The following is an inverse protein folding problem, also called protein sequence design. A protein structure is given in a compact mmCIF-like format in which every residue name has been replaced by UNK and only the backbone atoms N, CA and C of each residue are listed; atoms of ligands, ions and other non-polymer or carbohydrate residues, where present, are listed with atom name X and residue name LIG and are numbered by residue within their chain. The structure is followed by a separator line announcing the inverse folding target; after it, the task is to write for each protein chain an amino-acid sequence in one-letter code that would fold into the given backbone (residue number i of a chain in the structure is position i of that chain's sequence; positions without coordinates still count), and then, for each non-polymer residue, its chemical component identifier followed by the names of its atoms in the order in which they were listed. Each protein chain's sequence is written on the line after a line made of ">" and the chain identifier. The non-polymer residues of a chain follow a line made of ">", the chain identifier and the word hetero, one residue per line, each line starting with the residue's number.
data_IF_899266463389
#
_entry.id   IF_899266463389
#
_cell.length_a   1.000
_cell.length_b   1.000
_cell.length_c   1.000
_cell.angle_alpha   90.00
_cell.angle_beta   90.00
_cell.angle_gamma   90.00
#
_symmetry.space_group_name_H-M   'P 1'
#
loop_
_entity.id
_entity.type
_entity.pdbx_description
1 polymer ?
#
# COMPACT_ATOMS: atom_id res chain seq x y z
N UNK A 1 12.94 -0.10 -38.07
CA UNK A 1 12.05 0.11 -36.76
C UNK A 1 13.04 1.32 -36.13
N UNK A 2 12.20 2.20 -35.37
CA UNK A 2 12.91 3.37 -34.86
C UNK A 2 12.76 3.13 -33.27
N UNK A 3 14.08 2.26 -32.73
CA UNK A 3 13.70 2.08 -31.14
C UNK A 3 14.39 3.58 -30.66
N UNK A 4 13.34 4.14 -30.38
CA UNK A 4 13.42 4.98 -29.09
C UNK A 4 13.67 4.01 -27.75
N UNK A 5 14.87 4.39 -27.17
CA UNK A 5 15.28 4.20 -26.17
C UNK A 5 14.51 4.59 -25.03
N UNK A 6 13.84 5.65 -25.14
CA UNK A 6 12.66 6.40 -24.07
C UNK A 6 11.51 5.98 -24.38
N UNK A 7 10.80 6.01 -23.50
CA UNK A 7 8.93 5.05 -23.23
C UNK A 7 8.47 6.79 -24.41
N UNK A 8 7.11 6.34 -24.63
CA UNK A 8 6.08 7.50 -25.53
C UNK A 8 6.45 8.37 -24.60
N UNK A 9 5.61 9.43 -25.34
CA UNK A 9 5.11 10.44 -24.27
C UNK A 9 3.21 10.15 -23.93
N UNK A 10 3.02 10.04 -22.77
CA UNK A 10 1.65 9.41 -22.49
C UNK A 10 0.91 10.67 -21.75
N UNK A 11 1.17 11.64 -21.45
CA UNK A 11 0.70 12.66 -20.43
C UNK A 11 1.33 14.11 -21.52
N UNK A 12 0.32 14.77 -21.72
CA UNK A 12 0.83 16.06 -21.77
C UNK A 12 0.04 17.45 -20.89
N UNK A 13 0.66 18.16 -20.26
CA UNK A 13 -0.01 19.35 -19.40
C UNK A 13 0.11 20.51 -19.64
N UNK A 14 -1.11 21.25 -20.18
CA UNK A 14 -0.70 22.52 -20.79
C UNK A 14 -1.45 23.59 -20.00
N UNK A 15 -0.66 24.63 -20.75
CA UNK A 15 -1.36 26.29 -19.63
C UNK A 15 -1.77 27.25 -21.27
N UNK A 16 -2.58 26.84 -21.13
CA UNK A 16 -3.69 27.29 -22.34
C UNK A 16 -3.49 26.55 -23.58
N UNK A 17 -3.56 27.29 -24.93
CA UNK A 17 -2.92 26.57 -25.95
C UNK A 17 -1.70 25.70 -26.04
N UNK A 18 -1.05 25.93 -25.11
CA UNK A 18 0.81 25.26 -25.05
C UNK A 18 0.78 24.55 -24.53
N UNK A 19 1.24 23.09 -24.83
CA UNK A 19 2.35 22.38 -24.11
C UNK A 19 3.37 22.60 -23.01
N UNK A 20 3.35 22.54 -21.92
CA UNK A 20 4.28 22.98 -20.91
C UNK A 20 5.18 22.03 -20.47
N UNK A 21 4.67 20.79 -20.45
CA UNK A 21 5.19 19.70 -20.15
C UNK A 21 4.71 18.30 -20.28
N UNK A 22 5.73 16.99 -20.92
CA UNK A 22 5.61 15.91 -21.50
C UNK A 22 5.51 14.90 -20.48
N UNK A 23 5.15 13.58 -19.76
CA UNK A 23 5.25 13.22 -19.63
C UNK A 23 5.44 11.77 -20.42
N UNK A 24 6.81 11.22 -20.36
CA UNK A 24 6.66 9.67 -20.65
C UNK A 24 6.76 8.68 -19.82
N UNK A 25 6.08 7.20 -20.71
CA UNK A 25 5.64 6.32 -19.27
C UNK A 25 5.66 4.95 -19.73
N UNK A 26 4.49 4.21 -19.42
CA UNK A 26 4.82 2.63 -19.91
C UNK A 26 2.88 2.48 -19.70
N UNK A 27 2.28 1.33 -20.33
CA UNK A 27 1.20 2.02 -19.84
C UNK A 27 0.69 0.10 -20.30
N UNK A 28 0.07 -0.63 -19.65
CA UNK A 28 -0.97 -1.80 -20.09
C UNK A 28 -2.39 -1.70 -19.56
N UNK A 29 -3.10 -2.50 -19.95
CA UNK A 29 -4.43 -2.68 -19.98
C UNK A 29 -4.99 -3.84 -20.27
N UNK A 30 -5.35 -4.67 -19.32
CA UNK A 30 -5.89 -6.34 -19.87
C UNK A 30 -7.10 -6.29 -19.42
N UNK A 31 -7.50 -7.37 -19.81
CA UNK A 31 -8.74 -8.15 -19.36
C UNK A 31 -8.69 -9.34 -18.12
N UNK A 32 -10.34 -9.43 -17.78
CA UNK A 32 -9.80 -10.53 -16.81
C UNK A 32 -9.46 -11.38 -16.79
N UNK A 33 -9.07 -12.02 -18.01
CA UNK A 33 -8.50 -12.92 -18.16
C UNK A 33 -6.97 -12.89 -18.41
N UNK A 34 -6.04 -11.85 -18.00
CA UNK A 34 -4.93 -11.74 -18.23
C UNK A 34 -4.81 -11.22 -19.51
N UNK A 35 -5.53 -11.01 -20.69
CA UNK A 35 -5.09 -11.10 -21.82
C UNK A 35 -5.22 -9.23 -22.39
N UNK A 36 -3.95 -8.84 -22.99
CA UNK A 36 -3.55 -7.58 -23.25
C UNK A 36 -4.62 -7.14 -23.85
N UNK A 37 -5.09 -5.84 -23.79
CA UNK A 37 -5.99 -5.16 -24.59
C UNK A 37 -5.31 -4.02 -25.58
N UNK A 38 -4.65 -3.33 -24.57
CA UNK A 38 -3.44 -2.32 -25.52
C UNK A 38 -2.49 -2.12 -24.26
N UNK A 39 -0.96 -1.76 -24.83
CA UNK A 39 0.04 -1.94 -24.34
C UNK A 39 1.08 -0.36 -25.01
N UNK A 40 1.71 0.33 -24.08
CA UNK A 40 2.05 1.58 -24.44
C UNK A 40 3.75 1.54 -24.16
N UNK A 41 4.53 2.15 -24.62
CA UNK A 41 5.85 1.50 -23.80
C UNK A 41 6.30 0.50 -23.32
N UNK A 42 7.78 0.40 -22.93
CA UNK A 42 8.31 -0.75 -22.10
C UNK A 42 7.83 -1.43 -20.95
N UNK A 43 6.63 -2.36 -21.33
CA UNK A 43 5.68 -2.24 -19.89
C UNK A 43 6.14 -3.59 -19.36
N UNK A 44 7.59 -4.39 -19.83
CA UNK A 44 7.86 -5.51 -19.10
C UNK A 44 9.48 -4.83 -18.42
N UNK A 45 9.63 -3.67 -18.44
CA UNK A 45 11.02 -3.17 -17.06
C UNK A 45 10.31 -3.37 -15.84
N UNK A 46 11.05 -3.80 -15.30
CA UNK A 46 10.90 -4.03 -13.46
C UNK A 46 11.27 -2.45 -13.25
N UNK A 47 10.23 -2.43 -11.98
CA UNK A 47 10.27 -1.13 -11.12
C UNK A 47 9.65 -1.20 -9.99
N UNK A 48 10.24 -0.59 -9.14
CA UNK A 48 9.88 -0.48 -7.93
C UNK A 48 8.01 0.30 -7.62
N UNK A 49 7.02 -0.77 -7.37
CA UNK A 49 6.12 -0.56 -7.60
C UNK A 49 5.41 0.46 -6.55
N UNK A 50 6.39 0.98 -5.81
CA UNK A 50 5.98 1.52 -4.35
C UNK A 50 4.88 1.28 -3.89
N UNK A 51 3.86 2.20 -3.06
CA UNK A 51 2.91 1.90 -2.49
C UNK A 51 1.65 0.65 -3.54
N UNK A 52 1.68 0.75 -4.65
CA UNK A 52 0.92 0.37 -5.51
C UNK A 52 0.70 -1.18 -5.10
N UNK A 53 1.85 -1.90 -4.51
CA UNK A 53 2.44 -3.35 -4.16
C UNK A 53 1.33 -3.44 -3.15
N UNK A 54 0.32 -2.59 -2.36
CA UNK A 54 -0.30 -2.95 -1.13
C UNK A 54 -1.34 -4.03 -1.06
N UNK A 55 -2.07 -4.08 -2.62
CA UNK A 55 -2.92 -5.38 -2.73
C UNK A 55 -2.28 -6.34 -2.65
N UNK A 56 -1.54 -6.75 -3.44
CA UNK A 56 -0.58 -8.00 -3.21
C UNK A 56 -0.12 -8.27 -1.61
N UNK A 57 0.86 -7.40 -1.26
CA UNK A 57 0.61 -7.79 0.74
C UNK A 57 -0.14 -8.24 1.46
N UNK A 58 -1.74 -7.40 0.80
CA UNK A 58 -3.07 -8.09 1.76
C UNK A 58 -3.66 -9.22 1.01
N UNK A 59 -3.21 -10.10 0.08
CA UNK A 59 -2.87 -10.97 -0.11
C UNK A 59 -2.64 -12.21 1.11
N UNK A 60 -1.30 -11.60 1.98
CA UNK A 60 -0.81 -12.44 2.87
C UNK A 60 -1.96 -12.96 4.35
N UNK A 61 -2.64 -11.31 4.57
CA UNK A 61 -4.12 -11.16 5.36
C UNK A 61 -4.96 -11.83 5.30
N UNK A 62 -5.31 -12.09 3.57
CA UNK A 62 -6.72 -13.07 3.50
C UNK A 62 -6.36 -14.67 3.64
N UNK A 63 -4.96 -14.61 2.60
CA UNK A 63 -5.36 -15.98 2.67
C UNK A 63 -4.40 -17.05 3.39
N UNK A 64 -4.16 -16.19 4.87
CA UNK A 64 -3.80 -16.61 6.15
C UNK A 64 -4.83 -17.38 7.21
N UNK A 65 -5.95 -16.72 6.86
CA UNK A 65 -7.49 -16.97 7.64
C UNK A 65 -7.34 -16.09 8.94
N UNK A 66 -6.40 -15.17 8.72
CA UNK A 66 -6.88 -14.10 9.67
C UNK A 66 -7.87 -13.35 10.01
N UNK A 67 -8.24 -13.29 8.89
CA UNK A 67 -9.51 -12.02 8.49
C UNK A 67 -10.46 -12.87 9.10
N UNK A 68 -10.65 -13.81 8.48
CA UNK A 68 -12.30 -14.62 9.58
C UNK A 68 -12.08 -14.93 10.79
N UNK A 69 -10.50 -15.36 11.33
CA UNK A 69 -10.19 -15.79 12.55
C UNK A 69 -10.71 -14.62 13.62
N UNK A 70 -10.22 -12.98 12.91
CA UNK A 70 -10.60 -12.16 13.87
C UNK A 70 -12.41 -11.20 13.40
N UNK A 71 -12.33 -11.61 12.81
CA UNK A 71 -13.75 -10.96 12.52
C UNK A 71 -13.77 -9.98 11.50
N UNK A 72 -12.73 -9.89 10.71
CA UNK A 72 -12.51 -8.56 9.94
C UNK A 72 -13.02 -8.74 8.92
N UNK A 73 -13.10 -7.35 7.89
CA UNK A 73 -14.00 -7.77 6.66
C UNK A 73 -14.00 -6.78 5.48
N UNK A 74 -14.30 -5.86 4.78
CA UNK A 74 -14.04 -5.09 3.54
C UNK A 74 -13.45 -3.46 4.35
N UNK A 75 -13.41 -3.16 5.47
CA UNK A 75 -12.96 -1.73 5.95
C UNK A 75 -11.74 -2.39 6.42
N UNK A 76 -11.34 -3.28 7.09
CA UNK A 76 -9.31 -3.43 6.85
C UNK A 76 -9.10 -4.51 5.80
N UNK A 77 -9.73 -4.69 4.91
CA UNK A 77 -9.31 -5.24 3.74
C UNK A 77 -8.85 -3.56 2.57
N UNK A 78 -9.86 -2.85 2.47
CA UNK A 78 -9.71 -1.27 2.03
C UNK A 78 -8.34 -0.74 2.78
N UNK A 79 -8.40 -0.83 4.05
CA UNK A 79 -7.18 -0.09 4.84
C UNK A 79 -5.82 -0.66 4.58
N UNK A 80 -5.83 -1.96 4.55
CA UNK A 80 -4.52 -2.75 3.88
C UNK A 80 -3.93 -2.40 2.52
N UNK A 81 -4.98 -2.18 1.68
CA UNK A 81 -4.40 -2.21 0.37
C UNK A 81 -4.37 -0.57 0.16
N UNK A 82 -4.81 0.50 0.75
CA UNK A 82 -4.97 1.80 0.77
C UNK A 82 -3.66 2.54 1.21
N UNK A 83 -3.24 3.53 -0.06
CA UNK A 83 -2.44 4.70 0.85
C UNK A 83 -3.33 5.27 1.28
N UNK A 84 -3.70 5.44 2.51
CA UNK A 84 -5.10 6.71 2.85
C UNK A 84 -4.55 8.16 3.35
N UNK A 85 -5.14 8.94 3.10
CA UNK A 85 -5.44 9.96 3.06
C UNK A 85 -4.74 11.01 5.20
N UNK A 86 -4.97 9.98 5.79
CA UNK A 86 -4.72 9.88 7.23
C UNK A 86 -5.98 11.33 7.82
N UNK A 87 -7.30 11.15 7.10
CA UNK A 87 -8.65 11.74 7.64
C UNK A 87 -9.02 10.84 8.92
N UNK A 88 -10.18 10.70 9.76
CA UNK A 88 -10.40 10.25 10.78
C UNK A 88 -11.00 8.92 10.62
N UNK A 89 -11.73 8.84 9.47
CA UNK A 89 -12.14 7.51 9.29
C UNK A 89 -11.19 6.47 8.76
N UNK A 90 -10.05 6.93 8.66
CA UNK A 90 -8.56 6.07 8.90
C UNK A 90 -8.39 5.27 9.80
N UNK A 91 -7.77 6.75 10.65
CA UNK A 91 -7.18 6.48 11.77
C UNK A 91 -7.76 6.12 12.78
N UNK A 92 -9.26 6.20 12.86
CA UNK A 92 -9.75 5.66 14.06
C UNK A 92 -10.34 3.59 13.72
N UNK A 93 -10.59 3.63 12.23
CA UNK A 93 -10.66 2.30 11.74
C UNK A 93 -9.41 1.75 11.68
N UNK A 94 -8.00 2.28 11.76
CA UNK A 94 -6.71 1.38 11.99
C UNK A 94 -7.04 1.19 13.48
N UNK A 95 -7.15 2.62 14.53
CA UNK A 95 -7.08 2.20 15.89
C UNK A 95 -8.23 1.21 15.96
N UNK A 96 -9.72 1.19 16.01
CA UNK A 96 -10.42 -0.09 16.51
C UNK A 96 -10.12 -1.69 15.66
N UNK A 97 -9.11 -1.30 14.65
CA UNK A 97 -8.53 -2.73 14.48
C UNK A 97 -7.52 -2.85 14.90
N UNK A 98 -6.81 -2.34 15.54
CA UNK A 98 -5.48 -2.73 16.40
C UNK A 98 -6.16 -3.24 17.66
N UNK A 99 -7.40 -2.40 18.06
CA UNK A 99 -7.87 -2.55 19.39
C UNK A 99 -8.58 -4.08 19.53
N UNK A 100 -9.23 -4.45 18.34
CA UNK A 100 -9.62 -5.63 18.22
C UNK A 100 -9.02 -7.19 18.49
N UNK A 101 -7.40 -6.56 18.29
CA UNK A 101 -6.32 -7.27 18.43
C UNK A 101 -5.68 -7.04 19.70
N UNK A 102 -6.14 -6.49 20.52
CA UNK A 102 -5.77 -6.19 21.74
C UNK A 102 -4.83 -5.35 22.12
N UNK A 103 -4.38 -4.59 21.04
CA UNK A 103 -2.89 -3.87 20.82
C UNK A 103 -3.28 -2.04 20.58
N UNK A 104 -2.43 -1.58 20.53
CA UNK A 104 -2.46 0.11 20.46
C UNK A 104 -1.58 0.62 19.21
N UNK A 105 -1.68 2.03 18.74
CA UNK A 105 -1.01 2.20 17.37
C UNK A 105 0.21 2.51 18.15
N UNK A 106 0.70 2.27 18.93
CA UNK A 106 2.44 2.29 19.21
C UNK A 106 3.02 0.86 18.93
N UNK A 107 2.36 0.09 18.40
CA UNK A 107 3.00 -1.35 17.57
C UNK A 107 3.38 -1.07 16.36
N UNK A 108 2.44 0.53 15.69
CA UNK A 108 3.12 0.36 14.42
C UNK A 108 4.63 0.96 13.96
N UNK A 109 5.35 0.30 13.42
CA UNK A 109 6.63 0.59 12.99
C UNK A 109 6.97 1.48 11.50
N UNK A 110 5.45 1.60 11.18
CA UNK A 110 5.32 2.58 9.57
C UNK A 110 6.14 3.82 9.89
N UNK A 111 6.66 4.48 11.20
CA UNK A 111 6.52 5.90 11.48
C UNK A 111 5.58 6.50 11.77
N UNK A 112 5.53 7.87 11.63
CA UNK A 112 5.21 9.18 11.95
C UNK A 112 4.76 10.11 10.89
N UNK A 113 4.25 10.37 9.80
CA UNK A 113 4.16 11.82 9.37
C UNK A 113 2.64 12.59 9.38
N UNK A 114 2.30 13.81 8.82
CA UNK A 114 1.37 14.61 9.07
C UNK A 114 0.21 14.28 8.02
N UNK A 115 -0.79 13.58 7.96
CA UNK A 115 -2.20 13.64 7.01
C UNK A 115 -1.61 14.36 5.52
N UNK A 116 -1.75 13.95 4.50
CA UNK A 116 -1.64 14.19 3.24
C UNK A 116 -2.99 15.05 2.84
N UNK A 117 -4.46 14.25 3.55
CA UNK A 117 -5.50 15.33 3.55
C UNK A 117 -5.25 16.69 4.22
N UNK A 118 -5.56 17.84 3.60
CA UNK A 118 -4.85 18.94 3.62
C UNK A 118 -5.76 19.29 4.36
N UNK A 119 -7.27 19.66 5.42
CA UNK A 119 -8.03 19.99 5.78
C UNK A 119 -7.41 19.06 7.51
N UNK A 120 -7.72 17.94 7.37
CA UNK A 120 -7.03 17.21 8.75
C UNK A 120 -5.93 17.28 9.16
N UNK A 121 -5.22 17.87 8.29
CA UNK A 121 -3.35 18.71 8.73
C UNK A 121 -3.60 19.74 9.43
N UNK A 122 -4.57 20.62 8.91
CA UNK A 122 -5.09 21.79 9.63
C UNK A 122 -5.64 21.81 10.35
N UNK A 123 -6.52 20.99 10.56
CA UNK A 123 -6.74 20.57 12.21
C UNK A 123 -6.43 20.68 13.23
N UNK A 124 -5.37 19.47 12.92
CA UNK A 124 -4.39 18.82 14.02
C UNK A 124 -3.21 20.16 14.03
N UNK A 125 -2.91 20.85 13.18
CA UNK A 125 -1.95 21.53 13.36
C UNK A 125 -2.37 22.90 14.27
N UNK A 126 -4.03 23.32 13.98
CA UNK A 126 -4.70 24.35 14.65
C UNK A 126 -5.06 24.01 16.14
N UNK A 127 -5.21 22.99 16.16
CA UNK A 127 -5.53 22.05 17.17
C UNK A 127 -4.22 21.83 18.40
N UNK A 128 -3.44 21.55 17.85
CA UNK A 128 -2.35 21.50 18.71
C UNK A 128 -1.46 19.74 19.24
N UNK A 129 -2.82 19.30 18.14
CA UNK A 129 -2.03 17.59 18.17
C UNK A 129 -1.45 17.54 17.42
N UNK A 130 -0.39 16.20 17.71
CA UNK A 130 0.69 15.30 16.82
C UNK A 130 -0.11 14.47 15.93
N UNK A 131 0.72 14.41 14.96
CA UNK A 131 0.25 13.28 14.26
C UNK A 131 0.68 12.14 14.92
N UNK A 132 0.12 10.71 14.55
CA UNK A 132 0.60 9.77 15.32
C UNK A 132 1.00 8.09 14.35
N UNK A 133 1.30 7.65 13.95
CA UNK A 133 1.86 5.94 13.64
C UNK A 133 0.48 5.89 12.83
N UNK A 134 -0.64 5.79 13.19
CA UNK A 134 -2.21 5.86 12.80
C UNK A 134 -2.17 6.69 11.68
N UNK A 135 -1.55 8.22 11.73
CA UNK A 135 -1.72 9.17 10.54
C UNK A 135 -0.96 8.75 9.19
N UNK A 136 -0.31 7.76 9.54
CA UNK A 136 0.39 7.34 8.25
C UNK A 136 -0.02 6.26 7.34
N UNK A 137 0.27 7.12 6.29
CA UNK A 137 -0.63 5.98 5.04
C UNK A 137 -0.74 4.87 4.47
N UNK A 138 0.56 4.39 5.29
CA UNK A 138 0.72 2.62 5.45
C UNK A 138 0.35 2.12 6.59
N UNK A 139 -0.10 2.70 7.33
CA UNK A 139 -0.77 2.15 8.97
C UNK A 139 -2.08 1.28 9.08
N UNK A 140 -2.94 1.66 8.23
CA UNK A 140 -3.76 0.05 7.64
C UNK A 140 -3.05 -1.16 7.39
N UNK A 141 -1.88 -1.18 6.12
CA UNK A 141 -0.97 -2.17 5.82
C UNK A 141 -0.61 -2.73 6.68
N UNK A 142 0.07 -1.75 7.82
CA UNK A 142 0.94 -2.45 8.81
C UNK A 142 -0.12 -3.12 9.88
N UNK A 143 -1.18 -2.92 10.30
CA UNK A 143 -2.45 -3.20 10.95
C UNK A 143 -2.79 -5.15 10.00
N UNK A 144 -2.71 -4.68 8.78
CA UNK A 144 -2.78 -6.44 8.18
C UNK A 144 -1.24 -7.56 8.58
N UNK A 145 -0.09 -6.63 8.15
CA UNK A 145 1.25 -7.28 8.92
C UNK A 145 0.72 -7.91 10.39
N UNK A 146 1.09 -7.21 11.23
CA UNK A 146 0.22 -7.25 12.84
C UNK A 146 -0.75 -8.68 12.93
N UNK A 147 -2.10 -8.29 12.23
CA UNK A 147 -2.86 -9.29 12.62
C UNK A 147 -2.34 -10.90 12.05
N UNK A 148 -1.18 -11.06 11.12
CA UNK A 148 -0.99 -12.09 10.02
C UNK A 148 -0.37 -12.44 11.50
N UNK A 149 0.94 -11.44 12.21
CA UNK A 149 1.25 -12.07 13.24
C UNK A 149 0.90 -12.64 14.43
N UNK A 150 -0.14 -11.76 15.14
CA UNK A 150 -0.84 -12.24 16.06
C UNK A 150 -1.94 -13.94 15.67
N UNK A 151 -2.27 -13.90 14.13
CA UNK A 151 -2.87 -14.87 14.16
C UNK A 151 -1.79 -16.47 14.32
N UNK A 152 -0.54 -16.31 13.58
CA UNK A 152 0.84 -17.40 13.56
C UNK A 152 0.90 -17.81 14.98
N UNK A 153 0.80 -16.60 15.86
CA UNK A 153 1.67 -16.69 17.38
C UNK A 153 3.07 -16.20 16.97
N UNK A 154 3.29 -15.32 16.26
CA UNK A 154 4.61 -14.83 15.57
C UNK A 154 4.66 -13.41 16.50
N UNK A 155 6.07 -13.00 17.16
CA UNK A 155 5.91 -11.62 17.52
C UNK A 155 5.69 -10.72 16.57
N UNK A 156 4.85 -9.59 17.69
CA UNK A 156 4.43 -8.56 16.99
C UNK A 156 5.59 -7.42 16.89
N UNK A 157 6.59 -7.03 17.53
CA UNK A 157 7.75 -6.30 17.28
C UNK A 157 8.47 -6.84 16.11
N UNK A 158 9.73 -5.82 15.41
CA UNK A 158 10.34 -6.41 14.30
C UNK A 158 9.50 -6.73 13.00
N UNK A 159 7.95 -6.60 13.03
CA UNK A 159 7.55 -7.25 11.89
C UNK A 159 7.89 -6.78 10.28
N UNK A 160 8.26 -5.83 10.33
CA UNK A 160 9.36 -5.03 9.31
C UNK A 160 10.15 -5.55 8.78
N UNK A 161 11.18 -6.56 9.72
CA UNK A 161 12.30 -6.93 9.19
C UNK A 161 12.05 -8.43 8.12
N UNK A 162 13.09 -8.54 7.24
CA UNK A 162 13.33 -9.30 6.13
C UNK A 162 12.95 -10.47 6.68
N UNK A 163 13.39 -10.97 7.89
CA UNK A 163 13.69 -11.83 8.31
C UNK A 163 12.34 -12.28 8.84
N UNK A 164 11.36 -11.64 9.08
CA UNK A 164 10.50 -11.80 10.32
C UNK A 164 9.58 -12.69 9.46
N UNK A 165 8.79 -13.59 9.75
CA UNK A 165 7.83 -15.05 9.41
C UNK A 165 6.70 -13.99 8.48
N UNK A 166 6.29 -12.86 8.93
CA UNK A 166 5.25 -12.09 7.90
C UNK A 166 5.98 -11.63 6.64
N UNK A 167 7.30 -10.95 7.18
CA UNK A 167 7.86 -10.70 5.47
C UNK A 167 7.78 -11.70 4.71
N UNK A 168 8.50 -12.99 5.12
CA UNK A 168 8.99 -14.13 4.15
C UNK A 168 7.54 -14.57 3.62
N UNK A 169 6.41 -14.32 4.59
CA UNK A 169 5.15 -14.99 3.29
C UNK A 169 4.83 -13.79 2.60
N UNK A 170 5.18 -12.64 2.90
CA UNK A 170 4.69 -11.06 2.21
C UNK A 170 5.92 -11.52 0.72
N UNK A 171 7.22 -12.13 0.80
CA UNK A 171 8.24 -12.23 -0.09
C UNK A 171 7.99 -13.42 -1.30
N UNK A 172 6.84 -14.58 -0.45
CA UNK A 172 6.48 -15.47 -0.87
C UNK A 172 5.61 -15.22 -2.17
N UNK A 173 4.02 -14.71 -1.51
CA UNK A 173 3.33 -13.97 -2.40
C UNK A 173 3.69 -13.48 -3.49
N UNK A 174 4.26 -12.62 -2.83
CA UNK A 174 4.93 -11.25 -4.57
C UNK A 174 5.53 -12.47 -5.35
N UNK A 175 6.77 -12.69 -5.22
CA UNK A 175 7.46 -14.08 -5.82
C UNK A 175 6.68 -15.02 -6.82
N UNK A 176 5.56 -15.55 -6.07
CA UNK A 176 4.19 -16.11 -6.59
C UNK A 176 3.27 -15.42 -7.61
N UNK A 177 2.93 -14.21 -7.14
CA UNK A 177 2.18 -13.57 -7.93
C UNK A 177 2.64 -12.89 -9.28
N UNK A 178 4.13 -12.28 -9.29
CA UNK A 178 4.62 -11.85 -9.81
C UNK A 178 5.64 -12.45 -10.75
N UNK A 179 5.89 -13.83 -10.68
CA UNK A 179 6.46 -14.87 -11.36
C UNK A 179 8.08 -14.09 -11.26
N UNK A 180 8.87 -13.22 -10.28
CA UNK A 180 10.13 -12.44 -10.53
C UNK A 180 10.53 -12.91 -9.44
N UNK A 181 11.49 -13.42 -8.84
CA UNK A 181 12.38 -13.02 -7.85
C UNK A 181 12.69 -11.99 -6.78
N UNK A 182 12.06 -11.80 -5.62
CA UNK A 182 12.82 -10.49 -4.53
C UNK A 182 13.98 -10.34 -4.09
N UNK A 183 14.78 -9.87 -4.82
CA UNK A 183 16.27 -9.75 -4.50
C UNK A 183 16.29 -8.73 -2.66
#
# INVERSE_FOLDING_TARGET
>A
MNFSLANPVLVEATRGDMVESFHRGAAVVVDTNGREIAAFGDIERLIYPRSAIKPLQAIVLVESGALEHFGLGATEIALACASHSGEAIHTEGVRRWLNHLNLDETVLECGTHYPTHRNTRISLTREGINATPAHNNCSGKHAGFITVACHHGNPVAGYIEREHPVQQRVLDVLERVTEETVT
#
